data_IF_668250152782
#
_entry.id   IF_668250152782
#
_cell.length_a   1.000
_cell.length_b   1.000
_cell.length_c   1.000
_cell.angle_alpha   90.00
_cell.angle_beta   90.00
_cell.angle_gamma   90.00
#
_symmetry.space_group_name_H-M   'P 1'
#
loop_
_entity.id
_entity.type
_entity.pdbx_description
1 polymer ?
#
# COMPACT_ATOMS: atom_id res chain seq x y z
N UNK A 1 -42.23 -1.10 35.80
CA UNK A 1 -40.91 -2.26 36.27
C UNK A 1 -39.87 -1.10 34.98
N UNK A 2 -38.14 -0.89 35.80
CA UNK A 2 -37.19 -0.32 34.80
C UNK A 2 -36.42 -1.07 34.55
N UNK A 3 -37.03 -2.16 33.47
CA UNK A 3 -35.28 -2.67 33.39
C UNK A 3 -34.03 -1.99 33.39
N UNK A 4 -33.19 -1.78 34.16
CA UNK A 4 -31.68 -1.31 34.38
C UNK A 4 -30.98 -2.78 33.90
N UNK A 5 -30.89 -2.31 32.77
CA UNK A 5 -29.54 -3.39 31.75
C UNK A 5 -28.29 -3.67 32.69
N UNK A 6 -28.23 -5.23 33.32
CA UNK A 6 -26.85 -5.04 33.70
C UNK A 6 -25.50 -4.49 33.66
N UNK A 7 -24.39 -4.44 33.86
CA UNK A 7 -23.26 -3.70 33.23
C UNK A 7 -22.55 -4.64 32.78
N UNK A 8 -22.42 -4.82 31.06
CA UNK A 8 -21.78 -5.69 30.53
C UNK A 8 -20.25 -6.55 30.84
N UNK A 9 -20.02 -5.56 32.17
CA UNK A 9 -18.44 -6.17 31.99
C UNK A 9 -18.28 -7.07 32.75
N UNK A 10 -19.05 -8.19 33.64
CA UNK A 10 -19.02 -9.19 34.16
C UNK A 10 -18.34 -10.00 33.90
N UNK A 11 -18.17 -10.44 32.57
CA UNK A 11 -17.67 -11.78 32.09
C UNK A 11 -16.78 -11.72 31.00
N UNK A 12 -16.42 -10.25 30.24
CA UNK A 12 -16.14 -10.41 29.61
C UNK A 12 -14.40 -10.30 29.26
N UNK A 13 -14.21 -11.66 28.66
CA UNK A 13 -12.58 -12.48 28.36
C UNK A 13 -11.67 -11.55 27.38
N UNK A 14 -10.99 -10.71 28.08
CA UNK A 14 -10.17 -10.17 27.06
C UNK A 14 -9.27 -10.59 25.92
N UNK A 15 -8.95 -11.66 26.32
CA UNK A 15 -8.37 -12.65 25.20
C UNK A 15 -9.33 -12.77 24.00
N UNK A 16 -10.83 -13.14 23.97
CA UNK A 16 -11.53 -12.78 22.97
C UNK A 16 -11.86 -11.92 22.02
N UNK A 17 -11.31 -10.89 22.86
CA UNK A 17 -10.99 -9.81 21.51
C UNK A 17 -10.15 -9.75 20.88
N UNK A 18 -9.39 -10.75 20.75
CA UNK A 18 -7.85 -10.94 19.76
C UNK A 18 -8.25 -12.14 18.91
N UNK A 19 -9.17 -12.79 19.50
CA UNK A 19 -9.86 -13.56 18.31
C UNK A 19 -10.84 -12.80 17.72
N UNK A 20 -11.88 -12.57 17.96
CA UNK A 20 -12.78 -11.39 17.31
C UNK A 20 -12.16 -10.74 16.16
N UNK A 21 -10.76 -10.04 16.49
CA UNK A 21 -10.10 -9.16 15.51
C UNK A 21 -9.66 -10.51 14.46
N UNK A 22 -8.94 -11.68 14.56
CA UNK A 22 -8.54 -11.94 13.97
C UNK A 22 -9.59 -13.21 12.73
N UNK A 23 -10.83 -12.82 13.49
CA UNK A 23 -11.35 -13.68 12.37
C UNK A 23 -12.34 -12.08 11.66
N UNK A 24 -12.20 -11.35 12.02
CA UNK A 24 -12.79 -10.08 11.32
C UNK A 24 -11.88 -9.55 9.76
N UNK A 25 -10.54 -9.93 10.16
CA UNK A 25 -9.18 -9.47 9.70
C UNK A 25 -9.79 -10.47 8.25
N UNK A 26 -9.74 -12.20 8.60
CA UNK A 26 -9.72 -12.99 8.00
C UNK A 26 -10.78 -13.40 6.94
N UNK A 27 -11.44 -12.54 7.57
CA UNK A 27 -13.25 -12.89 7.46
C UNK A 27 -13.74 -14.46 7.31
N UNK A 28 -12.91 -15.45 7.77
CA UNK A 28 -12.87 -16.91 7.91
C UNK A 28 -12.63 -17.70 9.35
N UNK A 29 -13.16 -18.01 10.36
CA UNK A 29 -12.73 -18.84 11.29
C UNK A 29 -11.76 -19.86 10.78
N UNK A 30 -11.44 -20.16 9.95
CA UNK A 30 -10.16 -21.52 9.51
C UNK A 30 -8.71 -20.56 9.66
N UNK A 31 -9.18 -19.53 8.83
CA UNK A 31 -7.73 -18.39 8.33
C UNK A 31 -7.62 -17.54 9.86
N UNK A 32 -8.39 -17.12 11.00
CA UNK A 32 -8.15 -16.95 12.41
C UNK A 32 -7.62 -18.40 13.19
N UNK A 33 -7.56 -19.67 12.91
CA UNK A 33 -7.33 -20.63 13.71
C UNK A 33 -5.88 -20.49 13.45
N UNK A 34 -5.66 -20.94 11.94
CA UNK A 34 -4.12 -20.89 11.40
C UNK A 34 -3.16 -19.59 12.10
N UNK A 35 -3.58 -18.39 11.91
CA UNK A 35 -2.97 -17.15 12.54
C UNK A 35 -2.75 -17.19 13.49
N UNK A 36 -3.60 -17.74 14.44
CA UNK A 36 -3.72 -18.07 16.05
C UNK A 36 -3.20 -18.92 17.18
N UNK A 37 -2.21 -20.02 15.34
CA UNK A 37 -2.18 -21.48 16.25
C UNK A 37 -2.92 -21.94 16.93
N UNK A 38 -4.29 -22.47 16.70
CA UNK A 38 -5.33 -23.15 17.31
C UNK A 38 -6.38 -23.82 16.33
N UNK A 39 -7.38 -24.37 17.20
CA UNK A 39 -8.04 -25.41 16.56
C UNK A 39 -9.43 -24.33 15.94
N UNK A 40 -10.03 -24.48 14.74
CA UNK A 40 -11.22 -23.93 13.78
C UNK A 40 -12.39 -23.93 15.40
N UNK A 41 -12.24 -24.82 15.88
CA UNK A 41 -13.49 -25.19 17.26
C UNK A 41 -13.35 -24.11 18.50
N UNK A 42 -11.95 -24.15 18.83
CA UNK A 42 -11.55 -22.66 19.62
C UNK A 42 -12.00 -21.34 19.36
N UNK A 43 -11.80 -21.16 18.16
CA UNK A 43 -11.91 -19.96 17.56
C UNK A 43 -13.53 -19.41 17.72
N UNK A 44 -14.59 -20.69 16.84
CA UNK A 44 -15.69 -20.65 16.70
C UNK A 44 -16.45 -20.25 18.33
N UNK A 45 -15.58 -21.21 18.91
CA UNK A 45 -16.32 -21.52 20.54
C UNK A 45 -15.64 -19.97 21.46
N UNK A 46 -14.53 -19.19 20.87
CA UNK A 46 -14.44 -17.69 21.53
C UNK A 46 -15.11 -16.83 20.62
N UNK A 47 -15.52 -16.95 19.81
CA UNK A 47 -16.41 -15.87 18.84
C UNK A 47 -17.75 -15.86 20.08
N UNK A 48 -18.28 -16.96 20.29
CA UNK A 48 -19.94 -17.33 20.60
C UNK A 48 -19.64 -16.37 22.39
N UNK A 49 -18.62 -17.08 22.85
CA UNK A 49 -18.48 -15.99 23.89
C UNK A 49 -18.22 -15.26 24.38
N UNK A 50 -17.42 -13.98 23.16
CA UNK A 50 -17.74 -13.02 23.21
C UNK A 50 -19.30 -12.27 22.80
N UNK A 51 -19.72 -13.13 21.87
CA UNK A 51 -21.27 -12.47 21.63
C UNK A 51 -22.44 -12.45 22.40
N UNK A 52 -21.98 -14.16 23.38
CA UNK A 52 -23.13 -13.72 24.54
C UNK A 52 -22.93 -12.99 25.71
N UNK A 53 -21.16 -12.88 26.12
CA UNK A 53 -21.29 -11.54 26.67
C UNK A 53 -21.40 -10.26 26.67
N UNK A 54 -21.81 -10.08 25.18
CA UNK A 54 -21.61 -9.09 24.80
C UNK A 54 -23.50 -8.68 24.46
N UNK A 55 -23.93 -9.24 24.27
CA UNK A 55 -25.61 -9.79 23.97
C UNK A 55 -25.74 -9.82 22.71
N UNK A 56 -25.35 -9.43 21.68
CA UNK A 56 -25.33 -9.09 20.42
C UNK A 56 -24.40 -9.75 19.50
N UNK A 57 -24.84 -10.41 18.26
CA UNK A 57 -23.85 -10.63 17.55
C UNK A 57 -23.08 -9.97 16.99
N UNK A 58 -21.57 -10.31 16.50
CA UNK A 58 -20.60 -9.51 16.23
C UNK A 58 -20.62 -9.97 14.57
N UNK A 59 -20.71 -11.10 14.09
CA UNK A 59 -20.63 -11.90 12.80
C UNK A 59 -22.05 -12.19 12.61
N UNK A 60 -22.57 -11.65 11.30
CA UNK A 60 -23.21 -12.55 10.56
C UNK A 60 -22.70 -13.43 9.17
N UNK A 61 -22.91 -14.92 10.05
CA UNK A 61 -22.64 -16.14 9.06
C UNK A 61 -23.37 -16.39 7.69
N UNK A 62 -22.49 -15.82 6.52
CA UNK A 62 -23.10 -15.86 5.11
C UNK A 62 -22.92 -17.53 5.15
N UNK A 63 -23.69 -18.06 4.16
CA UNK A 63 -23.88 -18.98 3.15
C UNK A 63 -22.97 -19.60 2.50
N UNK A 64 -21.79 -19.44 2.57
CA UNK A 64 -20.58 -19.67 1.86
C UNK A 64 -19.65 -19.82 3.00
N UNK A 65 -20.01 -19.85 4.48
CA UNK A 65 -19.38 -20.29 5.41
C UNK A 65 -18.04 -18.77 5.61
N UNK A 66 -18.48 -17.79 5.12
CA UNK A 66 -17.88 -16.42 5.63
C UNK A 66 -18.40 -15.81 6.68
N UNK A 67 -17.88 -15.22 7.49
CA UNK A 67 -17.90 -14.41 8.77
C UNK A 67 -17.97 -12.69 8.38
N UNK A 68 -18.69 -12.16 8.06
CA UNK A 68 -19.45 -10.65 7.60
C UNK A 68 -19.67 -9.97 8.89
N UNK A 69 -18.76 -8.86 9.27
CA UNK A 69 -19.38 -8.22 10.45
C UNK A 69 -20.52 -7.40 10.67
N UNK A 70 -21.21 -7.63 11.78
CA UNK A 70 -22.24 -6.75 11.93
C UNK A 70 -21.94 -5.28 11.56
N UNK A 71 -22.94 -4.50 12.26
CA UNK A 71 -22.74 -3.17 12.68
C UNK A 71 -21.84 -2.67 13.98
N UNK A 72 -22.89 -3.83 14.96
CA UNK A 72 -22.00 -3.52 16.21
C UNK A 72 -20.62 -4.31 16.01
N UNK A 73 -20.28 -5.42 15.30
CA UNK A 73 -18.83 -5.57 15.11
C UNK A 73 -18.66 -4.66 14.78
N UNK A 74 -18.54 -4.42 13.35
CA UNK A 74 -17.97 -2.74 13.07
C UNK A 74 -17.38 -1.72 14.21
N UNK A 75 -18.14 -1.84 14.88
CA UNK A 75 -18.05 -0.69 16.09
C UNK A 75 -17.22 -1.39 17.22
N UNK A 76 -17.08 -2.57 17.53
CA UNK A 76 -16.24 -3.26 18.28
C UNK A 76 -14.97 -3.19 17.94
N UNK A 77 -14.68 -3.60 16.46
CA UNK A 77 -13.67 -3.72 15.76
C UNK A 77 -12.74 -2.43 16.33
N UNK A 78 -13.08 -1.02 16.03
CA UNK A 78 -12.60 -0.02 16.49
C UNK A 78 -11.76 -0.26 17.49
N UNK A 79 -12.55 -0.27 18.71
CA UNK A 79 -12.09 -0.51 19.93
C UNK A 79 -10.92 -1.82 20.36
N UNK A 80 -11.43 -2.52 19.89
CA UNK A 80 -10.72 -4.03 20.26
C UNK A 80 -9.00 -3.68 19.56
N UNK A 81 -9.13 -3.33 18.20
CA UNK A 81 -8.13 -2.28 17.85
C UNK A 81 -6.82 -1.78 18.55
N UNK A 82 -7.61 -0.58 18.99
CA UNK A 82 -7.31 0.38 19.77
C UNK A 82 -6.34 -0.52 20.94
N UNK A 83 -7.39 -1.16 21.98
CA UNK A 83 -6.51 -1.80 22.57
C UNK A 83 -5.68 -2.76 22.96
N UNK A 84 -5.35 -3.71 21.55
CA UNK A 84 -4.52 -4.44 21.19
C UNK A 84 -3.15 -3.51 20.49
N UNK A 85 -3.36 -2.34 19.91
CA UNK A 85 -1.95 -1.47 19.99
C UNK A 85 -1.94 -0.72 21.22
N UNK A 86 -2.64 -0.41 21.92
CA UNK A 86 -2.34 -0.16 23.27
C UNK A 86 -1.02 -1.08 24.23
N UNK A 87 -1.67 -2.61 24.48
CA UNK A 87 -0.93 -3.45 24.92
C UNK A 87 0.41 -3.68 24.19
N UNK A 88 0.57 -3.50 22.70
CA UNK A 88 1.53 -4.07 22.72
C UNK A 88 2.88 -2.46 22.77
N UNK A 89 1.74 -1.18 21.97
CA UNK A 89 2.81 -0.30 22.89
C UNK A 89 3.48 -0.10 24.37
N UNK A 90 3.07 -0.95 25.23
CA UNK A 90 3.02 -0.75 26.41
C UNK A 90 4.01 -2.28 26.83
N UNK A 91 4.07 -3.00 25.59
CA UNK A 91 5.15 -4.38 25.63
C UNK A 91 6.16 -4.01 25.04
N UNK A 92 6.17 -3.08 24.09
CA UNK A 92 7.37 -2.34 23.21
C UNK A 92 8.36 -1.44 24.10
N UNK A 93 7.64 -0.54 25.25
CA UNK A 93 8.10 0.24 26.35
C UNK A 93 8.48 -0.94 27.77
N UNK A 94 7.87 -1.43 27.95
CA UNK A 94 8.00 -2.37 29.13
C UNK A 94 9.57 -3.52 28.71
N UNK A 95 9.50 -3.61 27.91
CA UNK A 95 10.66 -4.76 27.18
C UNK A 95 11.95 -4.30 27.22
N UNK A 96 11.78 -2.65 27.11
CA UNK A 96 13.85 -2.23 27.36
C UNK A 96 14.32 -2.42 26.40
N UNK A 97 14.88 -1.32 25.36
CA UNK A 97 15.67 -1.03 24.88
C UNK A 97 17.03 -1.68 24.25
N UNK A 98 17.06 -3.23 24.51
CA UNK A 98 17.70 -4.39 24.01
C UNK A 98 16.69 -4.91 23.08
N UNK A 99 15.87 -5.36 22.86
CA UNK A 99 15.12 -5.99 21.94
C UNK A 99 15.33 -6.05 20.36
N UNK A 100 15.42 -6.95 19.28
CA UNK A 100 15.23 -6.98 17.69
C UNK A 100 14.13 -6.41 18.37
N UNK A 101 13.26 -5.66 16.78
CA UNK A 101 12.36 -5.53 16.11
C UNK A 101 11.24 -6.47 15.89
N UNK A 102 10.16 -6.56 16.64
CA UNK A 102 8.83 -7.55 15.89
C UNK A 102 7.60 -7.29 16.07
N UNK A 103 7.35 -8.08 15.19
CA UNK A 103 5.62 -7.81 15.08
C UNK A 103 5.19 -7.51 13.97
N UNK A 104 4.49 -7.52 13.60
CA UNK A 104 3.57 -7.32 11.87
C UNK A 104 3.42 -5.83 11.17
N UNK A 105 3.10 -6.11 10.25
CA UNK A 105 3.05 -4.34 9.79
C UNK A 105 2.73 -4.57 8.08
N UNK A 106 1.69 -4.06 8.11
CA UNK A 106 1.00 -3.74 6.26
C UNK A 106 0.97 -2.30 6.00
N UNK A 107 1.75 -2.71 4.88
CA UNK A 107 1.82 -1.10 4.32
C UNK A 107 1.06 -1.27 2.44
N UNK A 108 0.24 -0.57 2.26
CA UNK A 108 -0.13 -0.24 1.72
C UNK A 108 0.35 1.29 -0.03
N UNK A 109 0.06 0.78 -1.00
CA UNK A 109 0.88 1.41 -2.38
C UNK A 109 -0.02 1.35 -3.21
N UNK A 110 0.61 2.45 -4.24
CA UNK A 110 0.19 2.22 -5.79
C UNK A 110 1.11 1.03 -6.16
N UNK A 111 0.83 0.76 -6.83
CA UNK A 111 1.23 -0.72 -7.58
C UNK A 111 2.92 -0.59 -8.22
N UNK A 112 1.97 0.61 -9.11
CA UNK A 112 3.92 0.69 -9.80
C UNK A 112 5.35 1.16 -8.52
N UNK A 113 4.90 1.87 -7.75
CA UNK A 113 5.60 2.20 -6.37
C UNK A 113 6.00 1.18 -5.61
N UNK A 114 4.73 0.25 -4.99
CA UNK A 114 5.17 -0.95 -4.37
C UNK A 114 5.78 -1.54 -4.84
N UNK A 115 5.58 -2.14 -6.29
CA UNK A 115 6.45 -3.45 -7.21
C UNK A 115 7.97 -2.87 -7.37
N UNK A 116 8.30 -1.78 -7.98
CA UNK A 116 9.56 -1.52 -8.46
C UNK A 116 10.28 -0.39 -7.45
N UNK A 117 10.03 0.17 -6.25
CA UNK A 117 10.43 0.76 -5.13
C UNK A 117 10.36 0.19 -3.96
N UNK A 118 9.23 -0.22 -3.53
CA UNK A 118 8.79 -0.46 -2.02
C UNK A 118 9.60 -2.25 -1.77
N UNK A 119 9.22 -3.11 -2.57
CA UNK A 119 9.73 -4.12 -2.56
C UNK A 119 11.09 -4.49 -2.41
N UNK A 120 11.41 -3.47 -3.14
CA UNK A 120 13.26 -4.36 -2.91
C UNK A 120 13.79 -3.82 -1.60
N UNK A 121 13.64 -2.55 -1.46
CA UNK A 121 13.41 -2.00 -0.43
C UNK A 121 13.27 -2.60 1.32
N UNK A 122 12.06 -3.05 0.95
CA UNK A 122 11.23 -4.07 2.39
C UNK A 122 12.18 -5.20 2.44
N UNK A 123 12.54 -6.22 1.42
CA UNK A 123 13.91 -6.97 1.22
C UNK A 123 14.46 -6.93 2.19
N UNK A 124 15.77 -5.26 1.70
CA UNK A 124 16.64 -5.44 2.68
C UNK A 124 16.02 -5.06 4.20
N UNK A 125 14.80 -3.70 4.14
CA UNK A 125 14.43 -3.45 5.99
C UNK A 125 14.00 -5.07 6.66
N UNK A 126 13.75 -6.11 6.01
CA UNK A 126 13.63 -7.34 6.58
C UNK A 126 14.40 -8.25 6.56
N UNK A 127 15.25 -8.27 5.85
CA UNK A 127 16.81 -8.75 6.41
C UNK A 127 18.02 -8.12 7.40
N UNK A 128 17.42 -7.07 7.71
CA UNK A 128 18.58 -5.86 9.23
C UNK A 128 16.92 -6.62 9.92
N UNK A 129 15.77 -6.56 9.94
CA UNK A 129 14.60 -6.74 11.35
C UNK A 129 14.03 -7.99 11.08
N UNK A 130 14.40 -9.52 11.00
CA UNK A 130 14.51 -10.52 10.36
C UNK A 130 12.52 -11.25 11.55
N UNK A 131 12.88 -10.62 12.85
CA UNK A 131 11.13 -10.60 13.21
C UNK A 131 10.15 -10.06 13.30
N UNK A 132 10.39 -8.76 12.08
CA UNK A 132 9.20 -8.37 11.76
C UNK A 132 8.40 -8.64 10.37
N UNK A 133 7.55 -8.83 10.45
CA UNK A 133 6.26 -9.35 9.29
C UNK A 133 6.20 -8.12 8.56
N UNK A 134 6.18 -7.95 7.19
CA UNK A 134 5.74 -6.96 6.69
C UNK A 134 4.57 -7.31 5.42
N UNK A 135 3.43 -6.95 5.17
CA UNK A 135 2.71 -7.43 4.00
C UNK A 135 2.95 -5.99 3.28
N UNK A 136 3.01 -6.51 2.42
CA UNK A 136 2.86 -4.74 0.85
C UNK A 136 2.02 -5.01 -0.07
N UNK A 137 0.97 -4.67 -0.05
CA UNK A 137 -0.33 -4.56 -0.63
C UNK A 137 -0.14 -3.54 -1.88
N UNK A 138 0.48 -3.91 -3.21
CA UNK A 138 0.56 -2.78 -4.60
C UNK A 138 -0.38 -3.20 -4.96
N UNK A 139 -1.30 -2.28 -4.95
CA UNK A 139 -2.88 -2.31 -5.82
C UNK A 139 -3.30 -1.30 -6.06
N UNK A 140 -3.84 -1.34 -7.39
CA UNK A 140 -4.50 0.20 -8.09
C UNK A 140 -5.57 0.35 -7.63
N UNK A 141 -5.50 0.36 -6.49
CA UNK A 141 -6.92 1.38 -6.16
C UNK A 141 -6.34 1.98 -4.71
N UNK A 142 -7.27 3.13 -4.33
CA UNK A 142 -6.64 3.43 -2.97
C UNK A 142 -7.04 2.14 -1.94
N UNK A 143 -6.06 2.18 -0.90
CA UNK A 143 -5.91 1.47 0.76
C UNK A 143 -6.37 2.12 1.31
N UNK A 144 -7.27 1.64 2.81
CA UNK A 144 -7.94 2.10 3.44
C UNK A 144 -7.59 2.00 4.70
N UNK A 145 -6.71 2.97 5.21
CA UNK A 145 -6.40 3.23 6.42
C UNK A 145 -7.70 3.35 7.83
N UNK A 146 -8.59 3.59 7.31
CA UNK A 146 -10.02 4.24 8.29
C UNK A 146 -10.43 2.42 8.23
N UNK A 147 -10.42 1.62 7.33
CA UNK A 147 -11.48 0.43 7.34
C UNK A 147 -9.64 -0.45 7.80
N UNK A 148 -8.91 -0.09 8.37
CA UNK A 148 -7.73 -1.00 8.63
C UNK A 148 -6.92 -1.88 7.92
N UNK A 149 -7.40 -1.75 6.15
CA UNK A 149 -6.41 -2.48 5.40
C UNK A 149 -4.91 -2.37 5.36
N UNK A 150 -4.38 -1.22 6.17
CA UNK A 150 -3.29 -1.29 6.10
C UNK A 150 -2.73 -0.19 7.26
N UNK A 151 -1.58 -0.37 7.83
CA UNK A 151 -0.77 0.56 9.31
C UNK A 151 -0.27 1.96 8.71
N UNK A 152 0.20 1.53 7.24
CA UNK A 152 1.12 2.72 6.57
C UNK A 152 0.37 2.50 5.28
N UNK A 153 0.20 3.86 4.44
CA UNK A 153 -0.16 3.95 3.33
C UNK A 153 0.84 4.82 2.58
N UNK A 154 1.00 4.87 1.38
CA UNK A 154 1.92 5.70 -0.03
C UNK A 154 0.74 5.93 -0.91
N UNK A 155 0.22 7.18 -0.71
CA UNK A 155 -0.61 7.68 -1.63
C UNK A 155 -0.33 8.60 -2.43
N UNK A 156 -0.97 9.04 -3.66
CA UNK A 156 -1.12 9.95 -4.39
C UNK A 156 -1.67 11.00 -4.10
N UNK A 157 -2.33 11.39 -3.34
CA UNK A 157 -3.21 12.58 -2.39
C UNK A 157 -2.83 12.16 -1.32
N UNK A 158 -2.72 13.72 -0.92
CA UNK A 158 -2.48 13.88 0.93
C UNK A 158 -3.93 13.69 1.82
N UNK A 159 -4.47 12.63 2.34
CA UNK A 159 -5.53 12.76 3.05
C UNK A 159 -5.60 13.79 3.82
N UNK A 160 -7.32 14.38 3.25
CA UNK A 160 -7.97 15.94 4.05
C UNK A 160 -7.83 15.76 5.41
N UNK A 161 -8.77 14.55 5.13
CA UNK A 161 -9.10 13.94 7.20
C UNK A 161 -8.86 13.15 7.81
N UNK A 162 -8.98 12.79 9.42
CA UNK A 162 -8.45 11.70 10.18
C UNK A 162 -7.61 11.97 11.10
N UNK A 163 -7.37 11.40 12.07
CA UNK A 163 -6.26 10.76 13.12
C UNK A 163 -5.04 10.43 12.60
N UNK A 164 -4.64 10.89 11.12
CA UNK A 164 -3.35 10.33 10.74
C UNK A 164 -2.19 11.51 10.55
N UNK A 165 -1.04 10.94 10.98
CA UNK A 165 0.22 11.18 10.75
C UNK A 165 0.49 11.34 9.23
N UNK A 166 1.01 12.52 8.73
CA UNK A 166 1.03 12.29 7.07
C UNK A 166 2.06 13.27 6.89
N UNK A 167 3.65 12.85 5.77
CA UNK A 167 4.17 13.76 5.54
C UNK A 167 4.63 13.57 3.88
N UNK A 168 4.93 14.57 3.33
CA UNK A 168 5.28 14.29 1.82
C UNK A 168 6.48 12.90 2.15
N UNK A 169 6.65 12.22 1.18
CA UNK A 169 7.64 11.03 0.77
C UNK A 169 8.87 11.85 0.13
N UNK A 170 8.11 11.81 -1.37
CA UNK A 170 9.19 12.13 -2.29
C UNK A 170 8.58 12.66 -3.07
N UNK A 171 9.17 13.79 -4.00
CA UNK A 171 8.79 13.77 -5.54
C UNK A 171 8.96 13.31 -6.42
N UNK A 172 8.67 12.85 -7.73
CA UNK A 172 9.02 11.91 -8.61
C UNK A 172 8.56 12.67 -10.09
N UNK A 173 9.17 11.87 -11.37
CA UNK A 173 8.68 12.23 -12.88
C UNK A 173 8.11 11.24 -13.45
N UNK A 174 7.50 11.87 -14.09
CA UNK A 174 7.00 11.00 -15.57
C UNK A 174 7.36 11.48 -16.41
N UNK A 175 7.84 10.40 -17.69
CA UNK A 175 8.37 11.05 -19.06
C UNK A 175 7.73 10.21 -20.11
N UNK A 176 7.53 10.64 -21.26
CA UNK A 176 7.21 9.46 -22.09
C UNK A 176 8.51 8.83 -22.41
N UNK A 177 8.12 7.67 -23.16
CA UNK A 177 8.89 6.58 -23.13
C UNK A 177 8.40 5.84 -24.20
N UNK A 178 9.39 5.26 -25.20
CA UNK A 178 9.41 3.96 -25.64
C UNK A 178 10.27 3.15 -26.29
N UNK A 179 9.82 2.17 -27.15
CA UNK A 179 11.37 1.38 -27.30
C UNK A 179 12.57 2.10 -28.47
N UNK A 180 13.17 2.09 -28.63
CA UNK A 180 14.37 1.72 -29.96
C UNK A 180 13.74 1.51 -31.50
N UNK A 181 13.00 0.05 -31.41
CA UNK A 181 12.49 -0.80 -32.25
C UNK A 181 11.25 0.28 -32.94
N UNK A 182 10.17 0.19 -31.94
CA UNK A 182 9.00 1.28 -32.17
C UNK A 182 9.41 2.57 -32.87
N UNK A 183 10.64 3.33 -32.16
CA UNK A 183 10.75 5.18 -33.08
C UNK A 183 11.38 4.87 -34.27
N UNK A 184 12.49 3.42 -34.70
CA UNK A 184 12.65 3.24 -35.73
C UNK A 184 11.68 3.11 -36.66
N UNK A 185 10.81 2.34 -36.36
CA UNK A 185 9.48 1.86 -37.29
C UNK A 185 8.06 2.96 -37.63
N UNK A 186 8.40 4.01 -36.75
CA UNK A 186 7.14 4.95 -36.99
C UNK A 186 7.79 6.41 -37.76
N UNK A 187 7.24 7.05 -37.60
CA UNK A 187 7.23 8.85 -37.96
C UNK A 187 8.27 9.43 -37.02
N UNK A 188 8.97 9.84 -37.52
CA UNK A 188 10.29 10.75 -36.41
C UNK A 188 9.43 11.82 -35.51
N UNK A 189 9.77 11.84 -33.90
CA UNK A 189 9.57 12.65 -33.27
C UNK A 189 10.75 13.64 -33.03
N UNK A 190 10.35 15.11 -33.38
CA UNK A 190 11.16 16.38 -32.76
C UNK A 190 10.79 16.77 -32.15
N UNK A 191 9.23 17.13 -32.57
CA UNK A 191 8.93 17.35 -30.99
C UNK A 191 7.68 17.50 -30.47
N UNK A 192 7.08 18.17 -29.57
CA UNK A 192 5.29 17.16 -29.21
C UNK A 192 4.34 17.37 -30.05
N UNK A 193 4.39 18.15 -31.55
CA UNK A 193 3.42 18.20 -32.75
C UNK A 193 3.45 17.43 -33.16
N UNK A 194 4.48 16.52 -33.24
CA UNK A 194 4.71 14.96 -34.09
C UNK A 194 4.03 13.73 -33.52
N UNK A 195 3.74 13.83 -31.96
CA UNK A 195 3.34 12.93 -31.11
C UNK A 195 1.57 12.65 -31.65
N UNK A 196 1.10 13.45 -32.04
CA UNK A 196 -0.47 13.45 -32.90
C UNK A 196 -0.42 11.86 -33.95
N UNK A 197 0.67 11.73 -34.61
CA UNK A 197 0.90 10.98 -35.73
C UNK A 197 1.13 9.45 -34.85
N UNK A 198 1.39 9.15 -33.35
CA UNK A 198 1.84 8.21 -32.52
C UNK A 198 0.29 7.31 -31.55
N UNK A 199 0.42 6.87 -31.33
CA UNK A 199 -0.57 5.59 -30.70
C UNK A 199 0.29 5.43 -29.21
N UNK A 200 -0.54 5.89 -28.50
CA UNK A 200 -0.71 6.20 -27.00
C UNK A 200 -0.89 5.03 -26.24
N UNK A 201 -0.12 4.46 -24.95
CA UNK A 201 -0.75 3.85 -23.54
C UNK A 201 -0.75 4.34 -22.97
N UNK A 202 -1.92 4.44 -22.12
CA UNK A 202 -2.80 5.23 -20.94
C UNK A 202 -3.36 4.53 -19.92
N UNK A 203 -4.37 4.93 -19.46
CA UNK A 203 -5.07 4.92 -18.12
C UNK A 203 -6.62 5.05 -18.99
N UNK A 204 -7.51 3.74 -18.10
CA UNK A 204 -8.54 3.31 -18.52
C UNK A 204 -9.25 5.43 -17.63
N UNK A 205 -9.86 5.99 -18.43
CA UNK A 205 -10.22 7.20 -17.79
C UNK A 205 -10.85 7.34 -16.61
N UNK A 206 -12.35 6.57 -16.64
CA UNK A 206 -13.47 6.33 -16.17
C UNK A 206 -12.84 5.54 -14.70
N UNK A 207 -11.87 4.62 -14.67
CA UNK A 207 -11.63 3.67 -13.80
C UNK A 207 -10.47 4.08 -13.15
N UNK A 208 -10.13 5.66 -12.99
CA UNK A 208 -8.31 5.78 -12.71
C UNK A 208 -9.12 6.16 -11.01
N UNK A 209 -8.18 5.58 -10.37
CA UNK A 209 -8.64 5.81 -8.76
C UNK A 209 -8.41 6.95 -8.24
N UNK A 210 -7.33 7.85 -9.34
CA UNK A 210 -7.18 9.15 -8.64
C UNK A 210 -6.77 10.64 -9.97
N UNK A 211 -7.26 11.46 -9.65
CA UNK A 211 -7.18 12.51 -11.03
C UNK A 211 -5.76 12.68 -11.23
N UNK A 212 -4.69 12.27 -10.29
CA UNK A 212 -3.58 12.22 -10.43
C UNK A 212 -2.63 11.34 -11.47
N UNK A 213 -3.86 10.77 -12.27
CA UNK A 213 -3.39 9.42 -12.88
C UNK A 213 -3.79 9.99 -14.42
N UNK A 214 -4.47 11.03 -14.30
CA UNK A 214 -5.33 11.88 -15.79
C UNK A 214 -4.23 12.58 -16.39
N UNK A 215 -3.04 12.37 -16.54
CA UNK A 215 -2.24 13.40 -17.08
C UNK A 215 -2.14 13.33 -18.76
N UNK A 216 -2.44 12.16 -19.15
CA UNK A 216 -2.15 12.17 -20.99
C UNK A 216 -2.78 13.12 -21.31
N UNK A 217 -3.90 13.56 -21.83
CA UNK A 217 -4.39 14.44 -22.56
C UNK A 217 -3.78 16.29 -21.84
N UNK A 218 -3.76 16.42 -20.52
CA UNK A 218 -2.94 17.47 -19.93
C UNK A 218 -1.30 17.76 -20.99
N UNK A 219 -0.28 16.13 -20.68
CA UNK A 219 1.23 16.53 -21.25
C UNK A 219 1.04 16.28 -22.90
N UNK A 220 0.31 15.94 -23.50
CA UNK A 220 0.00 15.56 -24.83
C UNK A 220 -0.99 15.95 -25.39
N UNK A 221 -1.73 17.17 -25.37
CA UNK A 221 -3.70 16.96 -26.05
C UNK A 221 -3.38 16.96 -27.35
N UNK A 222 -4.56 16.54 -27.58
CA UNK A 222 -5.36 15.27 -28.68
C UNK A 222 -4.22 14.09 -28.75
N UNK A 223 -3.69 13.46 -27.76
CA UNK A 223 -3.39 12.42 -27.87
C UNK A 223 -4.37 11.01 -28.24
N UNK A 224 -3.81 9.79 -28.94
CA UNK A 224 -4.92 9.17 -29.30
C UNK A 224 -4.53 7.90 -28.47
N UNK A 225 -4.92 7.09 -27.01
CA UNK A 225 -4.92 5.76 -26.70
C UNK A 225 -5.32 4.73 -27.17
N UNK A 226 -4.49 3.77 -28.09
CA UNK A 226 -4.74 2.65 -28.79
C UNK A 226 -5.31 1.65 -27.82
N UNK A 227 -4.11 1.36 -26.10
CA UNK A 227 -4.01 0.80 -25.42
C UNK A 227 -4.22 1.09 -24.38
N UNK A 228 -6.24 1.08 -23.29
CA UNK A 228 -5.95 1.40 -22.03
C UNK A 228 -5.75 0.01 -20.92
N UNK A 229 -5.64 0.76 -19.98
CA UNK A 229 -5.24 -0.34 -18.74
C UNK A 229 -5.38 0.43 -17.38
N UNK A 230 -6.19 0.05 -16.35
CA UNK A 230 -6.13 0.26 -14.67
C UNK A 230 -4.36 0.12 -14.03
N UNK A 231 -3.39 -0.64 -14.27
CA UNK A 231 -2.11 -0.90 -13.74
C UNK A 231 -1.07 -0.28 -15.24
N UNK A 232 -0.54 0.12 -14.31
CA UNK A 232 0.93 1.03 -14.78
C UNK A 232 2.27 0.13 -15.13
N UNK A 233 1.74 -1.13 -14.58
CA UNK A 233 2.33 -2.16 -14.85
C UNK A 233 2.13 -2.81 -16.18
N UNK A 234 1.40 -2.93 -16.39
CA UNK A 234 0.76 -3.37 -18.10
C UNK A 234 1.06 -2.38 -18.51
N UNK A 235 0.61 -1.13 -18.94
CA UNK A 235 1.24 0.28 -19.49
C UNK A 235 2.98 -0.18 -19.61
N UNK A 236 3.45 -0.45 -18.34
CA UNK A 236 5.00 -0.45 -18.90
C UNK A 236 5.46 -1.78 -19.97
N UNK A 237 4.62 -3.16 -19.12
CA UNK A 237 4.83 -4.25 -20.42
C UNK A 237 4.31 -3.56 -21.99
N UNK A 238 3.39 -3.22 -21.57
CA UNK A 238 3.09 -3.32 -23.56
C UNK A 238 3.85 -2.09 -24.06
N UNK A 239 4.42 -0.94 -23.16
CA UNK A 239 5.55 -0.14 -23.80
C UNK A 239 6.59 -0.79 -24.45
N UNK A 240 6.80 -1.91 -23.32
CA UNK A 240 8.23 -3.30 -23.80
C UNK A 240 8.12 -4.03 -25.33
N UNK A 241 6.75 -4.03 -25.41
CA UNK A 241 6.66 -4.98 -26.60
C UNK A 241 6.53 -3.66 -28.18
N UNK A 242 6.93 -2.67 -27.86
CA UNK A 242 6.54 -1.51 -28.75
C UNK A 242 4.77 -1.49 -29.50
N UNK A 243 3.91 -1.48 -27.92
CA UNK A 243 2.59 -1.12 -28.36
C UNK A 243 2.22 0.00 -28.33
N UNK A 244 3.28 1.07 -28.60
CA UNK A 244 2.79 2.64 -28.65
C UNK A 244 4.04 3.49 -27.36
N UNK A 245 3.50 4.42 -27.36
CA UNK A 245 4.06 5.97 -26.14
C UNK A 245 3.34 5.94 -24.89
N UNK A 246 4.57 5.59 -23.95
CA UNK A 246 3.68 5.81 -22.89
C UNK A 246 4.53 6.55 -21.87
N UNK A 247 3.77 7.54 -21.30
CA UNK A 247 3.80 8.31 -20.25
C UNK A 247 4.35 7.59 -18.36
N UNK A 248 5.45 7.02 -18.49
CA UNK A 248 5.56 6.22 -17.33
C UNK A 248 6.37 6.74 -15.98
N UNK A 249 6.42 6.69 -14.73
CA UNK A 249 7.04 6.99 -13.57
C UNK A 249 8.81 6.45 -14.60
N UNK A 250 9.53 7.33 -13.93
CA UNK A 250 11.29 7.44 -13.85
C UNK A 250 11.61 5.97 -13.46
N UNK A 251 10.99 6.26 -11.81
CA UNK A 251 11.69 4.94 -11.20
C UNK A 251 11.26 3.45 -11.56
N UNK A 252 10.22 3.35 -12.60
CA UNK A 252 10.15 2.19 -13.14
C UNK A 252 11.02 1.84 -14.41
N UNK A 253 10.54 3.16 -15.69
CA UNK A 253 10.83 2.85 -16.99
C UNK A 253 12.86 3.19 -17.09
N UNK A 254 13.36 3.82 -15.85
CA UNK A 254 14.66 4.35 -16.27
C UNK A 254 15.85 2.83 -15.70
N UNK A 255 15.32 2.55 -14.97
CA UNK A 255 15.95 0.39 -15.13
C UNK A 255 15.71 -0.27 -15.85
N UNK A 256 15.49 0.08 -17.19
CA UNK A 256 14.91 -0.96 -18.40
C UNK A 256 15.70 0.02 -19.42
N UNK A 257 17.06 -0.39 -20.13
CA UNK A 257 18.05 0.35 -20.86
C UNK A 257 17.38 -0.28 -22.54
N UNK A 258 15.42 -1.28 -22.20
CA UNK A 258 14.89 -1.45 -23.68
C UNK A 258 14.44 0.22 -24.15
N UNK A 259 13.81 0.92 -22.60
CA UNK A 259 12.83 1.99 -22.77
C UNK A 259 13.58 3.17 -22.92
N UNK A 260 13.60 3.73 -24.14
CA UNK A 260 14.19 5.53 -23.96
C UNK A 260 13.23 6.29 -23.69
N UNK A 261 13.62 8.03 -23.22
CA UNK A 261 12.84 9.11 -23.45
C UNK A 261 12.72 9.60 -24.17
N UNK A 262 11.67 10.22 -24.46
CA UNK A 262 11.30 10.66 -25.48
C UNK A 262 11.03 11.96 -25.47
N UNK A 263 11.51 13.19 -26.12
CA UNK A 263 11.20 14.59 -25.54
C UNK A 263 11.44 14.77 -23.92
N UNK A 264 12.37 14.41 -23.61
CA UNK A 264 12.65 14.43 -22.24
C UNK A 264 12.47 15.02 -21.57
N UNK A 265 13.20 16.44 -21.98
CA UNK A 265 12.57 17.58 -21.37
C UNK A 265 11.16 18.66 -21.42
N UNK A 266 10.94 18.20 -23.14
CA UNK A 266 9.23 18.74 -23.07
C UNK A 266 7.90 17.86 -22.15
N UNK A 267 8.15 16.41 -22.37
CA UNK A 267 7.16 15.81 -21.92
C UNK A 267 7.53 15.63 -20.71
N UNK A 268 7.18 16.18 -19.64
CA UNK A 268 7.49 15.97 -17.84
C UNK A 268 6.33 16.04 -17.11
N UNK A 269 5.72 15.14 -16.28
CA UNK A 269 5.10 15.32 -15.21
C UNK A 269 5.87 15.12 -14.08
N UNK A 270 5.33 16.32 -13.18
CA UNK A 270 5.84 16.30 -11.51
C UNK A 270 4.81 15.22 -10.82
N UNK A 271 5.17 14.52 -9.60
CA UNK A 271 4.09 14.44 -9.30
C UNK A 271 4.73 13.77 -7.54
N UNK A 272 3.97 13.81 -6.59
CA UNK A 272 4.52 13.68 -5.06
C UNK A 272 3.36 12.10 -4.31
N UNK A 273 4.59 11.54 -3.56
CA UNK A 273 3.60 10.80 -2.86
C UNK A 273 3.79 11.55 -1.33
N UNK A 274 2.76 10.78 -0.91
CA UNK A 274 2.38 10.93 0.47
C UNK A 274 2.38 9.44 1.76
N UNK A 275 3.41 9.72 2.37
CA UNK A 275 3.65 8.47 3.55
C UNK A 275 2.45 9.00 4.62
N UNK A 276 1.70 8.57 4.83
CA UNK A 276 0.88 8.65 6.05
C UNK A 276 0.52 7.35 6.70
N UNK A 277 0.35 7.43 8.71
CA UNK A 277 -0.39 6.08 8.94
C UNK A 277 -0.98 6.50 10.12
N UNK A 278 -1.71 5.83 10.82
CA UNK A 278 -2.60 6.48 11.98
C UNK A 278 -1.70 6.89 13.23
N UNK A 279 -2.08 8.01 13.59
CA UNK A 279 -1.23 8.83 14.81
C UNK A 279 -1.04 7.29 15.92
N UNK A 280 -2.11 6.78 16.66
CA UNK A 280 -2.02 5.67 17.01
C UNK A 280 -1.01 4.94 17.09
N UNK A 281 -0.99 4.20 15.56
CA UNK A 281 0.56 3.20 15.40
C UNK A 281 1.46 4.13 15.41
N UNK A 282 1.44 4.72 14.76
CA UNK A 282 2.90 6.00 14.74
C UNK A 282 4.26 5.61 16.23
N UNK A 283 3.60 5.62 16.88
CA UNK A 283 3.91 5.13 18.40
C UNK A 283 4.44 3.94 18.74
N UNK A 284 4.36 2.39 17.47
CA UNK A 284 5.05 0.95 17.41
C UNK A 284 6.14 1.44 16.79
N UNK A 285 7.20 0.57 17.68
CA UNK A 285 8.60 0.69 17.33
C UNK A 285 9.12 0.54 15.92
N UNK A 286 8.29 -0.39 15.80
CA UNK A 286 8.23 -0.85 14.61
C UNK A 286 7.27 -0.45 13.29
N UNK A 287 6.78 0.61 13.68
CA UNK A 287 5.99 1.57 12.50
C UNK A 287 6.98 2.27 12.44
N UNK A 288 7.76 3.10 13.17
CA UNK A 288 8.26 4.48 13.46
C UNK A 288 10.07 3.81 12.63
N UNK A 289 10.43 2.24 12.98
CA UNK A 289 11.74 2.19 12.32
C UNK A 289 11.23 1.84 10.83
N UNK A 290 10.16 1.64 10.17
CA UNK A 290 9.52 1.19 9.02
C UNK A 290 9.44 2.83 8.36
N UNK A 291 8.49 3.86 8.67
CA UNK A 291 8.33 4.88 8.38
C UNK A 291 9.81 5.59 8.24
N UNK A 292 10.65 5.67 9.27
CA UNK A 292 12.05 6.67 9.47
C UNK A 292 13.15 5.79 7.65
N UNK A 293 12.91 4.07 7.85
CA UNK A 293 13.58 3.80 6.82
C UNK A 293 12.99 3.75 5.45
N UNK A 294 11.87 4.36 5.34
CA UNK A 294 11.16 4.41 3.88
C UNK A 294 11.48 5.72 3.06
N UNK A 295 11.81 6.97 4.43
CA UNK A 295 11.86 8.42 3.93
C UNK A 295 13.00 8.11 3.65
N UNK A 296 14.13 7.62 4.45
CA UNK A 296 15.65 7.45 3.89
C UNK A 296 15.88 7.16 2.55
N UNK A 297 15.13 5.57 2.33
CA UNK A 297 14.92 5.34 0.88
C UNK A 297 14.98 6.26 0.16
N UNK A 298 13.86 6.98 0.53
CA UNK A 298 13.25 8.02 -0.72
C UNK A 298 14.46 9.09 -0.91
N UNK A 299 14.96 9.71 0.11
CA UNK A 299 15.65 10.48 -0.01
C UNK A 299 17.00 10.01 -0.92
N UNK A 300 17.44 8.57 -0.55
CA UNK A 300 18.58 7.99 -1.12
C UNK A 300 18.78 7.81 -2.79
N UNK A 301 17.22 8.01 -3.20
CA UNK A 301 16.46 7.26 -4.16
C UNK A 301 16.33 8.84 -5.51
N UNK A 302 16.52 9.89 -4.88
CA UNK A 302 16.00 11.07 -5.71
C UNK A 302 15.79 11.07 -6.89
N UNK A 303 17.66 10.79 -7.05
CA UNK A 303 18.24 10.68 -8.98
C UNK A 303 16.82 9.71 -9.75
N UNK A 304 16.80 8.68 -9.17
CA UNK A 304 16.05 7.95 -9.87
C UNK A 304 14.87 8.12 -9.91
N UNK A 305 14.02 8.56 -8.77
CA UNK A 305 12.61 8.95 -8.71
C UNK A 305 12.30 10.44 -9.85
N UNK A 306 13.87 11.33 -9.83
CA UNK A 306 13.69 12.16 -11.15
C UNK A 306 14.02 11.56 -12.43
N UNK A 307 13.98 10.07 -12.56
CA UNK A 307 14.70 9.82 -13.66
C UNK A 307 16.63 10.45 -14.29
N UNK A 308 16.90 10.90 -13.41
CA UNK A 308 18.04 11.46 -13.66
C UNK A 308 19.38 10.16 -13.35
N UNK A 309 18.72 8.70 -12.77
CA UNK A 309 19.65 7.80 -12.40
C UNK A 309 19.26 6.18 -13.00
N UNK A 310 19.47 5.84 -13.69
CA UNK A 310 18.55 3.99 -13.67
C UNK A 310 18.61 3.08 -12.20
N UNK A 311 19.37 3.59 -11.38
CA UNK A 311 20.14 2.71 -10.22
C UNK A 311 19.39 3.14 -9.05
N UNK A 312 18.77 1.88 -8.32
CA UNK A 312 18.08 1.89 -7.06
C UNK A 312 18.85 1.26 -6.05
N UNK A 313 19.08 2.50 -5.12
CA UNK A 313 19.68 2.65 -3.90
C UNK A 313 19.42 1.87 -2.97
N UNK A 314 20.30 1.03 -1.81
CA UNK A 314 19.57 1.14 -0.91
C UNK A 314 20.26 1.47 0.74
N UNK A 315 19.27 1.90 1.50
CA UNK A 315 19.93 2.03 2.65
C UNK A 315 20.42 0.89 3.95
N UNK A 316 21.53 1.24 4.41
CA UNK A 316 22.06 0.63 6.09
C UNK A 316 21.93 -0.83 5.75
N UNK A 317 22.68 -1.37 4.27
CA UNK A 317 23.47 -2.32 3.95
C UNK A 317 24.08 -2.08 2.96
N UNK A 318 25.49 -3.17 2.68
CA UNK A 318 26.49 -3.26 1.21
C UNK A 318 25.78 -3.72 0.29
N UNK A 319 25.83 -3.64 -0.70
CA UNK A 319 25.12 -3.77 -1.94
C UNK A 319 25.87 -5.06 -1.78
N UNK A 320 24.61 -6.72 -1.90
CA UNK A 320 25.13 -7.40 -2.11
C UNK A 320 25.74 -7.98 -3.48
N UNK A 321 25.66 -6.67 -4.37
CA UNK A 321 26.02 -6.92 -5.85
C UNK A 321 27.08 -6.66 -6.06
N UNK A 322 28.29 -5.21 -5.42
CA UNK A 322 28.80 -4.56 -5.66
C UNK A 322 30.01 -5.59 -5.63
#
# INVERSE_FOLDING_TARGET
MRHHPEPVSGNLNWDDLRFFLEVARTQRASGAAKRLGVDYTTVARRIRALEEAMGTLLFDKSRSGGFVLTAEGQRLVAYADAMETTVQSACDQVANTGHALSGHVRIGSTEGFGCFFLAPQLARFRAAHPHVTVDLLPVPHFVSLTKREADLAITLERPERGPYVCTKLCDYQLRLYATRAYLASHAPIAGVGDLAAHTFISYVDDLAFSSELLYLERAVPGATAGLRTTSVIAQYFAALQGGGLAILPCFIAAQQPALVPVLADEVVVTRCFWLTCREDLRKLRRVTALWDYLRAAADANRALLAGESGKLRFVGAPDPLA
#
